data_IF_632095286716
#
_entry.id   IF_632095286716
#
_cell.length_a   1.000
_cell.length_b   1.000
_cell.length_c   1.000
_cell.angle_alpha   90.00
_cell.angle_beta   90.00
_cell.angle_gamma   90.00
#
_symmetry.space_group_name_H-M   'P 1'
#
loop_
_entity.id
_entity.type
_entity.pdbx_description
1 polymer ?
#
# COMPACT_ATOMS: atom_id res chain seq x y z
N UNK A 1 -13.18 -22.98 3.41
CA UNK A 1 -13.00 -24.12 4.60
C UNK A 1 -12.53 -23.61 5.35
N UNK A 2 -12.49 -23.61 6.74
CA UNK A 2 -11.77 -23.54 7.84
C UNK A 2 -10.49 -24.67 7.66
N UNK A 3 -9.29 -24.01 8.27
CA UNK A 3 -8.29 -25.44 8.16
C UNK A 3 -8.01 -26.05 9.25
N UNK A 4 -8.57 -27.49 9.29
CA UNK A 4 -8.32 -28.26 10.24
C UNK A 4 -7.49 -28.36 11.86
N UNK A 5 -6.16 -27.75 10.85
CA UNK A 5 -5.42 -27.36 12.36
C UNK A 5 -5.50 -26.06 13.19
N UNK A 6 -6.89 -25.35 12.68
CA UNK A 6 -6.95 -24.22 13.23
C UNK A 6 -8.58 -24.99 14.24
N UNK A 7 -9.26 -26.06 13.48
CA UNK A 7 -9.93 -26.21 14.22
C UNK A 7 -9.73 -27.34 15.53
N UNK A 8 -8.80 -27.73 16.03
CA UNK A 8 -8.42 -28.87 17.20
C UNK A 8 -8.10 -27.84 17.93
N UNK A 9 -8.55 -26.48 18.03
CA UNK A 9 -7.77 -25.43 19.05
C UNK A 9 -9.57 -25.31 19.62
N UNK A 10 -10.61 -25.50 18.84
CA UNK A 10 -11.91 -25.55 19.60
C UNK A 10 -12.05 -26.99 20.30
N UNK A 11 -11.09 -27.68 20.16
CA UNK A 11 -11.12 -28.77 21.70
C UNK A 11 -10.52 -28.42 23.18
N UNK A 12 -9.55 -27.14 22.56
CA UNK A 12 -9.15 -26.89 24.20
C UNK A 12 -9.70 -25.60 24.85
N UNK A 13 -10.04 -26.10 26.11
CA UNK A 13 -11.20 -25.35 27.03
C UNK A 13 -10.35 -24.13 27.32
N UNK A 14 -9.00 -23.55 27.16
CA UNK A 14 -8.48 -22.20 27.34
C UNK A 14 -8.22 -21.79 26.36
N UNK A 15 -8.37 -22.32 25.12
CA UNK A 15 -8.83 -21.83 23.71
C UNK A 15 -10.10 -21.21 23.42
N UNK A 16 -10.89 -21.95 23.76
CA UNK A 16 -12.51 -21.92 23.90
C UNK A 16 -12.78 -20.25 24.71
N UNK A 17 -11.82 -20.63 25.87
CA UNK A 17 -12.82 -19.12 26.89
C UNK A 17 -11.78 -17.86 26.70
N UNK A 18 -10.56 -18.15 25.65
CA UNK A 18 -9.68 -16.93 25.25
C UNK A 18 -10.82 -16.35 24.03
N UNK A 19 -11.05 -17.22 23.62
CA UNK A 19 -11.88 -16.76 22.24
C UNK A 19 -13.32 -16.04 22.64
N UNK A 20 -14.10 -16.74 23.54
CA UNK A 20 -15.06 -16.32 23.28
C UNK A 20 -15.17 -15.00 24.59
N UNK A 21 -14.10 -14.47 25.81
CA UNK A 21 -13.60 -13.69 26.08
C UNK A 21 -13.43 -12.45 25.03
N UNK A 22 -12.39 -12.99 23.92
CA UNK A 22 -12.51 -11.68 22.95
C UNK A 22 -13.82 -11.44 21.96
N UNK A 23 -14.96 -12.34 21.78
CA UNK A 23 -15.80 -12.33 21.00
C UNK A 23 -16.33 -11.37 22.23
N UNK A 24 -16.77 -11.39 23.35
CA UNK A 24 -17.69 -11.11 24.20
C UNK A 24 -17.05 -9.61 24.64
N UNK A 25 -15.73 -9.12 23.91
CA UNK A 25 -15.26 -7.82 24.53
C UNK A 25 -14.62 -7.84 26.07
N UNK A 26 -14.29 -8.97 26.16
CA UNK A 26 -14.08 -8.82 27.91
C UNK A 26 -12.55 -8.79 28.03
N UNK A 27 -12.03 -7.42 27.90
CA UNK A 27 -10.37 -7.68 27.74
C UNK A 27 -9.85 -6.60 29.05
N UNK A 28 -9.01 -6.24 28.77
CA UNK A 28 -8.19 -7.04 28.45
C UNK A 28 -7.22 -9.03 28.87
N UNK A 29 -6.80 -9.87 28.12
CA UNK A 29 -7.03 -11.38 28.66
C UNK A 29 -5.48 -11.26 27.92
N UNK A 30 -4.90 -11.98 29.48
CA UNK A 30 -3.41 -12.54 29.30
C UNK A 30 -3.06 -14.18 29.21
N UNK A 31 -2.35 -13.97 28.21
CA UNK A 31 -2.00 -15.93 27.79
C UNK A 31 -0.54 -16.42 27.88
N UNK A 32 -0.18 -17.04 28.95
CA UNK A 32 1.10 -17.31 29.59
C UNK A 32 1.61 -18.97 29.06
N UNK A 33 2.68 -18.83 28.92
CA UNK A 33 3.21 -20.35 28.60
C UNK A 33 3.18 -20.91 27.24
N UNK A 34 2.58 -19.72 25.95
CA UNK A 34 3.04 -20.38 24.60
C UNK A 34 4.58 -20.39 24.44
N UNK A 35 4.84 -21.31 23.67
CA UNK A 35 6.09 -21.44 22.67
C UNK A 35 5.95 -20.47 21.32
N UNK A 36 6.99 -20.18 20.92
CA UNK A 36 6.68 -19.43 19.72
C UNK A 36 5.95 -20.30 18.48
N UNK A 37 6.14 -21.14 18.46
CA UNK A 37 5.09 -21.84 17.24
C UNK A 37 3.49 -21.70 17.83
N UNK A 38 3.31 -22.10 18.84
CA UNK A 38 2.22 -21.60 19.39
C UNK A 38 1.49 -20.36 19.46
N UNK A 39 2.40 -19.34 19.57
CA UNK A 39 1.70 -18.06 19.15
C UNK A 39 1.22 -17.46 17.73
N UNK A 40 1.91 -18.41 16.59
CA UNK A 40 1.53 -18.05 15.41
C UNK A 40 0.45 -18.88 15.22
N UNK A 41 -0.35 -20.31 15.68
CA UNK A 41 -0.89 -21.04 15.82
C UNK A 41 -2.68 -20.33 16.34
N UNK A 42 -2.31 -19.65 17.34
CA UNK A 42 -3.85 -19.75 18.43
C UNK A 42 -4.09 -17.39 17.52
N UNK A 43 -3.01 -17.33 17.22
CA UNK A 43 -3.07 -16.20 16.57
C UNK A 43 -3.81 -15.87 14.79
N UNK A 44 -3.26 -16.97 14.48
CA UNK A 44 -4.04 -17.64 12.96
C UNK A 44 -5.45 -17.99 13.71
N UNK A 45 -6.22 -18.81 14.62
CA UNK A 45 -7.19 -19.42 14.99
C UNK A 45 -8.27 -18.56 15.36
N UNK A 46 -7.61 -17.64 16.28
CA UNK A 46 -8.49 -15.76 16.62
C UNK A 46 -8.41 -14.65 15.24
N UNK A 47 -7.94 -14.93 14.34
CA UNK A 47 -7.85 -14.02 13.03
C UNK A 47 -9.02 -14.70 12.23
N UNK A 48 -9.81 -16.11 12.03
CA UNK A 48 -10.57 -16.27 11.65
C UNK A 48 -12.27 -15.73 11.58
N UNK A 49 -12.59 -15.18 10.56
CA UNK A 49 -13.63 -14.36 9.90
C UNK A 49 -13.27 -13.33 10.48
N UNK A 50 -12.33 -12.67 10.97
CA UNK A 50 -12.62 -10.78 11.57
C UNK A 50 -10.88 -10.27 11.38
N UNK A 51 -11.20 -8.88 11.30
CA UNK A 51 -9.83 -7.94 11.46
C UNK A 51 -8.75 -8.28 12.45
N UNK A 52 -8.18 -8.43 12.33
CA UNK A 52 -7.02 -8.35 13.51
C UNK A 52 -5.74 -7.94 13.73
N UNK A 53 -5.38 -6.78 14.31
CA UNK A 53 -3.59 -6.69 14.70
C UNK A 53 -3.16 -7.11 15.61
N UNK A 54 -2.14 -7.92 14.63
CA UNK A 54 -0.70 -8.57 15.75
C UNK A 54 0.28 -7.68 15.79
N UNK A 55 0.89 -7.74 17.01
CA UNK A 55 1.67 -6.35 17.52
C UNK A 55 2.99 -7.42 17.96
N UNK A 56 4.03 -7.12 17.04
CA UNK A 56 5.30 -8.36 17.55
C UNK A 56 6.18 -6.90 18.25
N UNK A 57 7.03 -7.71 18.99
CA UNK A 57 8.21 -6.22 19.98
C UNK A 57 9.08 -5.88 18.63
N UNK A 58 9.61 -6.49 18.06
CA UNK A 58 10.46 -5.75 16.71
C UNK A 58 10.30 -6.54 15.09
N UNK A 59 10.71 -6.39 14.46
CA UNK A 59 10.41 -6.42 12.52
C UNK A 59 11.25 -7.89 12.40
N UNK A 60 11.83 -8.68 13.39
CA UNK A 60 12.48 -10.06 12.84
C UNK A 60 11.25 -10.93 13.28
N UNK A 61 10.63 -10.69 14.70
CA UNK A 61 9.47 -11.17 15.17
C UNK A 61 8.09 -11.31 14.91
N UNK A 62 7.68 -9.75 14.12
CA UNK A 62 6.99 -10.11 13.02
C UNK A 62 6.73 -10.77 11.68
N UNK A 63 8.12 -10.69 10.80
CA UNK A 63 7.88 -11.46 9.88
C UNK A 63 7.69 -12.84 10.08
N UNK A 64 8.78 -13.64 11.00
CA UNK A 64 8.40 -14.29 11.79
C UNK A 64 7.11 -15.01 12.50
N UNK A 65 5.95 -14.26 12.66
CA UNK A 65 4.92 -14.33 13.12
C UNK A 65 4.07 -14.29 12.14
N UNK A 66 3.98 -13.44 11.06
CA UNK A 66 3.45 -13.40 9.98
C UNK A 66 3.66 -14.74 9.09
N UNK A 67 4.58 -15.08 8.77
CA UNK A 67 4.84 -16.64 8.23
C UNK A 67 4.51 -17.71 8.53
N UNK A 68 4.45 -17.64 9.91
CA UNK A 68 3.66 -18.86 10.46
C UNK A 68 2.33 -18.44 10.64
N UNK A 69 1.80 -17.88 10.36
CA UNK A 69 -0.15 -17.49 10.08
C UNK A 69 0.05 -17.90 9.01
N UNK A 70 0.68 -17.13 7.75
CA UNK A 70 0.76 -17.83 6.72
C UNK A 70 0.56 -19.00 6.32
N UNK A 71 0.70 -20.21 7.32
CA UNK A 71 0.80 -21.62 6.70
C UNK A 71 -0.71 -22.04 7.06
N UNK A 72 -1.55 -21.42 7.51
CA UNK A 72 -2.80 -21.77 8.01
C UNK A 72 -3.97 -21.10 7.22
N UNK A 73 -3.16 -20.52 5.52
CA UNK A 73 -4.08 -20.27 5.15
C UNK A 73 -5.79 -18.69 5.35
N UNK A 74 -4.91 -18.06 5.85
CA UNK A 74 -5.57 -16.94 6.68
C UNK A 74 -5.01 -15.92 5.92
N UNK A 75 -6.24 -14.83 5.32
CA UNK A 75 -5.79 -13.74 4.71
C UNK A 75 -4.76 -13.22 6.06
N UNK A 76 -3.33 -12.32 6.03
CA UNK A 76 -2.32 -11.83 6.52
C UNK A 76 -1.30 -11.50 5.50
N UNK A 77 -1.34 -10.12 6.01
CA UNK A 77 -0.55 -9.17 5.77
C UNK A 77 0.22 -8.68 6.62
N UNK A 78 1.65 -8.83 6.38
CA UNK A 78 2.94 -7.98 6.81
C UNK A 78 3.06 -6.33 7.03
N UNK A 79 2.90 -5.15 7.21
CA UNK A 79 3.08 -4.05 7.60
C UNK A 79 4.70 -3.63 8.02
N UNK A 80 5.26 -3.50 7.35
CA UNK A 80 6.76 -3.20 7.72
C UNK A 80 7.23 -1.77 8.41
N UNK A 81 8.20 -1.60 9.37
CA UNK A 81 8.93 -0.79 9.74
C UNK A 81 9.31 0.47 8.13
N UNK A 82 9.08 1.42 8.05
CA UNK A 82 9.69 2.34 6.88
C UNK A 82 11.17 2.66 7.31
N UNK A 83 12.05 2.61 6.56
CA UNK A 83 13.38 3.06 6.61
C UNK A 83 13.50 4.26 6.02
N UNK A 84 14.21 5.07 6.96
CA UNK A 84 14.68 6.52 6.43
C UNK A 84 15.91 6.23 6.29
N UNK A 85 16.41 6.39 4.60
CA UNK A 85 17.73 5.79 4.03
C UNK A 85 18.28 6.93 4.46
N UNK A 86 19.70 7.00 5.17
CA UNK A 86 20.98 7.60 6.16
C UNK A 86 21.64 8.37 4.54
N UNK A 87 21.38 7.39 3.89
CA UNK A 87 22.57 7.33 2.37
C UNK A 87 21.70 7.12 1.27
N UNK A 88 22.01 7.88 0.27
CA UNK A 88 21.18 7.09 -0.99
C UNK A 88 21.35 6.20 -1.71
N UNK A 89 21.98 5.19 -1.27
CA UNK A 89 21.93 3.52 -1.93
C UNK A 89 20.72 2.87 -0.83
N UNK A 90 19.84 2.73 -2.09
CA UNK A 90 19.33 1.44 -1.56
C UNK A 90 17.48 1.39 -2.02
N UNK A 91 17.09 2.62 -3.14
CA UNK A 91 15.84 2.36 -4.08
C UNK A 91 15.62 1.35 -4.16
N UNK A 92 15.81 0.33 -4.77
CA UNK A 92 15.18 -1.00 -4.72
C UNK A 92 14.34 -1.76 -3.37
N UNK A 93 15.50 -1.80 -2.46
CA UNK A 93 14.58 -2.53 -1.03
C UNK A 93 13.43 -1.63 -0.79
N UNK A 94 13.61 0.11 -0.97
CA UNK A 94 12.89 1.17 -0.36
C UNK A 94 11.53 0.64 -0.69
N UNK A 95 11.49 0.68 -2.19
CA UNK A 95 10.32 1.02 -3.36
C UNK A 95 9.28 -0.61 -2.59
N UNK A 96 10.23 -2.15 -2.37
CA UNK A 96 8.99 -3.08 -1.99
C UNK A 96 8.70 -2.93 -0.39
N UNK A 97 9.32 -1.66 0.76
CA UNK A 97 8.71 -1.71 1.94
C UNK A 97 7.54 -0.62 1.78
N UNK A 98 7.68 0.26 1.11
CA UNK A 98 6.66 1.50 0.91
C UNK A 98 5.12 0.53 0.09
N UNK A 99 5.25 -0.54 -1.14
CA UNK A 99 4.29 -1.10 -1.56
C UNK A 99 3.78 -2.04 -0.94
N UNK A 100 4.54 -2.98 0.06
CA UNK A 100 3.51 -3.48 1.08
C UNK A 100 3.06 -3.18 1.95
N UNK A 101 3.47 -1.78 2.81
CA UNK A 101 2.89 -0.49 3.36
C UNK A 101 1.27 -0.37 2.85
N UNK A 102 1.53 0.15 1.94
CA UNK A 102 0.26 1.32 0.75
C UNK A 102 -0.45 -0.25 0.59
N UNK A 103 -0.30 -1.33 0.45
CA UNK A 103 -0.89 -2.41 -0.58
C UNK A 103 -1.59 -2.68 1.04
N UNK A 104 -1.11 -2.96 2.49
CA UNK A 104 -2.34 -2.86 3.49
C UNK A 104 -3.20 -2.05 3.70
N UNK A 105 -2.17 -0.58 3.57
CA UNK A 105 -3.44 0.24 3.89
C UNK A 105 -4.55 0.88 3.06
N UNK A 106 -4.63 0.46 1.56
CA UNK A 106 -5.20 0.25 0.31
C UNK A 106 -6.68 -0.92 0.96
N UNK A 107 -5.91 -1.82 1.41
CA UNK A 107 -6.79 -3.25 1.80
C UNK A 107 -7.86 -2.47 2.87
N UNK A 108 -7.10 -2.35 3.63
CA UNK A 108 -7.76 -1.43 5.05
C UNK A 108 -8.63 -0.11 4.83
N UNK A 109 -8.21 0.65 4.11
CA UNK A 109 -9.68 1.86 3.47
C UNK A 109 -10.55 1.29 2.73
N UNK A 110 -10.44 0.30 1.90
CA UNK A 110 -11.23 -0.50 1.04
C UNK A 110 -12.27 -1.27 1.79
N UNK A 111 -12.28 -1.02 3.56
CA UNK A 111 -12.61 -2.18 4.04
C UNK A 111 -12.35 -3.47 3.89
N UNK A 112 -11.37 -3.90 3.43
CA UNK A 112 -11.10 -5.45 3.41
C UNK A 112 -11.06 -6.16 4.95
N UNK A 113 -11.76 -7.38 5.04
CA UNK A 113 -11.01 -7.94 6.62
C UNK A 113 -9.94 -9.16 6.38
N UNK A 114 -8.64 -8.59 6.79
CA UNK A 114 -7.30 -9.05 7.20
C UNK A 114 -6.86 -9.26 8.25
N UNK A 115 -6.10 -9.28 8.81
CA UNK A 115 -5.14 -9.89 9.33
C UNK A 115 -3.83 -9.12 9.53
N UNK A 116 -3.46 -8.06 10.00
CA UNK A 116 -2.45 -7.32 9.61
C UNK A 116 -1.14 -7.62 10.70
N UNK A 117 0.02 -8.18 10.66
CA UNK A 117 1.14 -8.18 10.97
C UNK A 117 2.17 -6.85 11.39
N UNK A 118 2.28 -6.57 12.25
CA UNK A 118 3.32 -5.43 12.41
C UNK A 118 4.18 -5.55 14.11
N UNK A 119 5.46 -4.24 13.89
CA UNK A 119 5.41 -4.68 15.20
C UNK A 119 5.44 -2.78 15.72
N UNK A 120 5.85 -3.05 17.08
CA UNK A 120 5.67 -1.41 17.58
C UNK A 120 6.36 -0.36 16.82
N UNK A 121 7.78 -0.50 16.07
CA UNK A 121 8.20 0.49 15.41
C UNK A 121 7.67 0.97 14.28
N UNK A 122 6.86 0.08 13.82
CA UNK A 122 6.27 0.48 12.45
C UNK A 122 4.92 1.24 13.10
N UNK A 123 3.93 0.71 14.06
CA UNK A 123 2.48 1.55 14.66
C UNK A 123 3.30 3.12 15.34
N UNK A 124 4.23 3.39 15.53
CA UNK A 124 4.42 4.38 16.17
C UNK A 124 5.10 5.51 14.83
N UNK A 125 5.46 5.13 13.41
CA UNK A 125 5.52 5.91 12.04
C UNK A 125 3.88 6.28 12.27
N UNK A 126 3.56 7.23 11.55
CA UNK A 126 3.01 8.37 10.95
C UNK A 126 2.49 7.96 9.59
N UNK A 127 1.46 7.66 9.34
CA UNK A 127 0.51 7.49 8.04
C UNK A 127 -0.71 8.42 7.58
N UNK A 128 -0.91 8.62 6.87
CA UNK A 128 -2.16 9.76 6.32
C UNK A 128 -3.08 9.29 6.60
N UNK A 129 -4.34 10.20 6.79
CA UNK A 129 -5.73 9.80 6.98
C UNK A 129 -5.86 9.07 6.33
N UNK A 130 -6.91 7.71 6.56
CA UNK A 130 -7.65 6.43 5.83
C UNK A 130 -8.55 7.14 4.26
N UNK A 131 -9.17 8.45 4.77
CA UNK A 131 -9.56 9.14 3.49
C UNK A 131 -8.88 9.69 2.27
N UNK A 132 -7.33 9.82 2.62
CA UNK A 132 -6.54 10.17 1.89
C UNK A 132 -6.15 8.93 0.89
N UNK A 133 -5.83 7.59 1.63
CA UNK A 133 -5.62 6.40 0.72
C UNK A 133 -6.86 6.11 0.17
N UNK A 134 -8.63 6.56 0.48
CA UNK A 134 -9.88 6.04 -0.08
C UNK A 134 -9.64 7.00 -1.33
N UNK A 135 -9.51 8.03 -1.49
CA UNK A 135 -9.98 9.09 -2.51
C UNK A 135 -8.67 9.19 -3.32
N UNK A 136 -7.65 8.26 -2.71
CA UNK A 136 -6.24 8.20 -4.09
C UNK A 136 -6.52 6.73 -4.77
N UNK A 137 -7.98 5.64 -4.21
CA UNK A 137 -8.25 4.43 -5.04
C UNK A 137 -8.47 4.95 -5.93
N UNK A 138 -8.33 4.59 -7.62
CA UNK A 138 -8.88 4.12 -8.49
C UNK A 138 -9.36 3.04 -8.98
N UNK A 139 -10.33 2.93 -9.64
CA UNK A 139 -11.03 1.88 -10.40
C UNK A 139 -11.11 2.14 -11.63
N UNK A 140 -10.93 1.50 -12.53
CA UNK A 140 -11.51 1.59 -13.69
C UNK A 140 -12.33 0.20 -14.86
N UNK A 141 -12.99 0.44 -15.89
CA UNK A 141 -13.75 -0.32 -16.12
C UNK A 141 -14.05 -0.33 -17.89
N UNK A 142 -13.97 -1.06 -18.10
CA UNK A 142 -14.78 -0.83 -19.52
C UNK A 142 -16.00 0.14 -19.86
N UNK A 143 -15.75 0.66 -20.94
CA UNK A 143 -16.92 1.75 -21.19
C UNK A 143 -16.93 2.90 -20.51
N UNK A 144 -16.06 3.32 -19.43
CA UNK A 144 -16.12 4.04 -18.55
C UNK A 144 -15.57 5.65 -19.54
N UNK A 145 -15.98 6.55 -19.50
CA UNK A 145 -15.20 8.20 -20.22
C UNK A 145 -14.41 8.76 -19.08
N UNK A 146 -13.08 8.85 -19.61
CA UNK A 146 -12.08 10.07 -18.99
C UNK A 146 -11.33 9.79 -20.03
N UNK A 147 -10.40 11.58 -19.75
CA UNK A 147 -9.27 11.46 -21.30
C UNK A 147 -7.96 10.64 -20.37
N UNK A 148 -7.25 10.17 -21.57
CA UNK A 148 -5.65 9.43 -21.45
C UNK A 148 -5.29 9.95 -20.43
N UNK A 149 -5.10 11.49 -20.40
CA UNK A 149 -4.02 12.50 -19.93
C UNK A 149 -4.72 12.82 -18.38
N UNK A 150 -5.48 12.70 -18.30
CA UNK A 150 -6.28 13.03 -16.96
C UNK A 150 -6.16 12.18 -16.47
N UNK A 151 -6.34 10.77 -16.60
CA UNK A 151 -5.57 9.48 -15.97
C UNK A 151 -4.64 9.32 -15.79
N UNK A 152 -3.87 10.06 -16.32
CA UNK A 152 -2.04 9.61 -15.88
C UNK A 152 -1.86 10.66 -14.80
N UNK A 153 -2.77 12.17 -15.15
CA UNK A 153 -1.99 13.18 -14.30
C UNK A 153 -2.97 12.76 -12.86
N UNK A 154 -3.94 12.28 -12.66
CA UNK A 154 -4.81 11.18 -11.28
C UNK A 154 -3.46 10.35 -10.58
N UNK A 155 -3.10 9.74 -11.82
CA UNK A 155 -2.23 8.74 -10.72
C UNK A 155 -0.84 8.73 -10.55
N UNK A 156 -0.56 9.98 -11.63
CA UNK A 156 0.68 10.58 -10.77
C UNK A 156 0.39 11.43 -9.25
N UNK A 157 -0.31 12.23 -9.34
CA UNK A 157 -1.11 12.34 -8.36
C UNK A 157 -0.73 11.70 -7.01
N UNK A 158 -1.30 10.12 -7.22
CA UNK A 158 -1.29 9.03 -6.97
C UNK A 158 -0.09 8.48 -6.11
N UNK A 159 1.10 9.06 -7.05
CA UNK A 159 2.48 8.42 -6.65
C UNK A 159 2.91 7.80 -8.04
N UNK A 160 2.33 7.88 -8.61
CA UNK A 160 3.05 7.16 -10.02
C UNK A 160 3.72 7.71 -10.63
N UNK A 161 4.94 6.91 -11.05
CA UNK A 161 6.21 7.17 -11.90
C UNK A 161 6.06 7.13 -13.17
N UNK A 162 5.90 8.56 -13.90
CA UNK A 162 6.02 8.47 -15.31
C UNK A 162 6.72 8.51 -16.15
N UNK A 163 6.80 7.45 -16.89
CA UNK A 163 7.88 6.36 -17.58
C UNK A 163 7.51 5.82 -19.59
N UNK A 164 8.44 6.51 -20.14
CA UNK A 164 8.15 5.71 -21.23
C UNK A 164 7.51 4.46 -21.58
N UNK A 165 8.15 3.35 -20.68
CA UNK A 165 7.69 1.87 -21.27
C UNK A 165 7.39 2.09 -19.31
N UNK A 166 6.30 0.87 -18.82
CA UNK A 166 5.95 0.29 -17.59
C UNK A 166 7.12 -1.02 -17.24
N UNK A 167 7.81 -0.99 -16.61
CA UNK A 167 8.59 -2.32 -16.58
C UNK A 167 8.34 -2.62 -14.94
N UNK A 168 7.60 -1.75 -14.11
CA UNK A 168 8.14 -1.76 -12.74
C UNK A 168 7.35 -1.32 -11.83
N UNK A 169 6.40 -2.18 -10.56
CA UNK A 169 4.96 -1.54 -10.16
C UNK A 169 5.62 0.08 -9.86
N UNK A 170 4.30 0.53 -9.80
CA UNK A 170 4.10 2.11 -9.41
C UNK A 170 4.34 2.57 -10.42
N UNK A 171 4.42 2.38 -11.79
CA UNK A 171 5.16 3.00 -13.18
C UNK A 171 3.66 3.21 -13.81
N UNK A 172 3.58 4.34 -14.55
CA UNK A 172 2.54 4.62 -15.71
C UNK A 172 2.79 5.26 -17.13
N UNK A 173 2.61 4.92 -17.78
CA UNK A 173 2.89 5.72 -19.72
C UNK A 173 1.56 5.77 -20.24
N UNK A 174 1.87 6.74 -20.73
CA UNK A 174 0.94 7.20 -21.70
C UNK A 174 1.39 7.07 -23.51
N UNK A 175 0.67 6.23 -24.17
CA UNK A 175 1.89 5.53 -25.62
C UNK A 175 0.50 5.82 -26.34
N UNK A 176 0.01 7.44 -27.42
CA UNK A 176 -0.59 6.70 -28.58
C UNK A 176 -2.52 6.68 -27.73
N UNK A 177 -3.22 5.70 -28.34
CA UNK A 177 -4.02 5.67 -27.97
C UNK A 177 -4.28 4.39 -26.88
N UNK A 178 -3.18 4.75 -26.02
CA UNK A 178 -3.42 3.35 -24.67
C UNK A 178 -2.94 4.22 -23.30
N UNK A 179 -2.89 3.47 -22.45
CA UNK A 179 -2.24 3.97 -21.26
C UNK A 179 -1.50 2.55 -20.30
N UNK A 180 -0.52 2.85 -19.77
CA UNK A 180 -0.24 1.36 -19.49
C UNK A 180 0.37 1.76 -18.26
N UNK A 181 -0.48 1.25 -16.87
CA UNK A 181 -0.43 1.10 -15.75
C UNK A 181 0.52 -0.26 -14.86
N UNK A 182 0.87 0.02 -14.05
CA UNK A 182 1.70 -1.34 -13.29
C UNK A 182 1.63 -0.79 -11.63
N UNK A 183 0.12 -1.83 -11.56
CA UNK A 183 -0.38 -1.28 -10.26
C UNK A 183 0.57 -1.81 -8.65
N UNK A 184 0.84 -1.25 -8.24
CA UNK A 184 2.14 -1.73 -6.91
C UNK A 184 1.62 -2.92 -6.35
N UNK A 185 0.73 -3.73 -6.36
CA UNK A 185 0.98 -4.75 -5.51
C UNK A 185 0.02 -6.18 -6.95
N UNK A 186 0.27 -5.46 -8.02
CA UNK A 186 -0.10 -6.39 -8.72
C UNK A 186 1.00 -7.43 -9.26
N UNK A 187 1.38 -8.89 -10.08
CA UNK A 187 2.35 -9.03 -10.92
C UNK A 187 2.52 -9.19 -12.46
N UNK A 188 1.17 -8.18 -12.42
CA UNK A 188 1.65 -7.56 -14.02
C UNK A 188 1.31 -6.16 -14.25
N UNK A 189 1.64 -5.35 -15.14
CA UNK A 189 0.91 -4.19 -15.61
C UNK A 189 -0.21 -4.35 -16.50
N UNK A 190 -1.06 -3.46 -16.75
CA UNK A 190 -2.47 -3.59 -17.18
C UNK A 190 -2.35 -2.51 -18.45
N UNK A 191 -2.74 -2.58 -19.55
CA UNK A 191 -3.05 -2.09 -20.63
C UNK A 191 -4.69 -1.66 -21.03
N UNK A 192 -4.56 -0.40 -20.53
CA UNK A 192 -6.16 0.28 -21.08
C UNK A 192 -5.83 1.23 -22.26
N UNK A 193 -6.75 0.37 -23.42
CA UNK A 193 -6.80 1.02 -24.42
C UNK A 193 -7.89 1.85 -24.81
N UNK A 194 -8.21 3.10 -25.71
CA UNK A 194 -8.80 3.92 -25.59
C UNK A 194 -9.42 4.26 -27.10
N UNK A 195 -11.04 4.36 -26.96
CA UNK A 195 -11.51 4.87 -28.50
C UNK A 195 -11.80 6.33 -27.96
N UNK A 196 -11.70 7.31 -28.22
CA UNK A 196 -11.39 8.90 -28.03
C UNK A 196 -11.02 8.93 -26.34
N UNK A 197 -11.84 9.36 -25.61
CA UNK A 197 -11.82 9.49 -24.43
C UNK A 197 -12.58 8.37 -23.51
N UNK A 198 -12.74 7.35 -24.23
CA UNK A 198 -13.78 5.88 -23.74
C UNK A 198 -12.81 4.97 -23.71
N UNK A 199 -12.78 4.29 -22.74
CA UNK A 199 -12.24 3.11 -22.44
C UNK A 199 -12.55 1.90 -23.22
N UNK A 200 -12.47 1.02 -24.08
CA UNK A 200 -12.14 0.01 -24.67
C UNK A 200 -11.82 -1.13 -24.24
N UNK A 201 -10.96 -1.49 -23.93
CA UNK A 201 -10.39 -3.05 -23.15
C UNK A 201 -9.28 -2.68 -22.40
N UNK A 202 -9.04 -3.75 -21.23
CA UNK A 202 -8.50 -3.48 -20.65
C UNK A 202 -7.39 -4.90 -20.42
N UNK A 203 -6.03 -5.02 -20.90
CA UNK A 203 -5.79 -6.07 -20.81
C UNK A 203 -4.37 -6.13 -19.73
N UNK A 204 -4.48 -7.51 -19.30
CA UNK A 204 -3.16 -7.72 -18.16
C UNK A 204 -1.87 -8.21 -19.73
N UNK A 205 -0.59 -7.79 -19.01
CA UNK A 205 0.35 -7.96 -20.07
C UNK A 205 1.81 -8.18 -19.39
N UNK A 206 2.68 -9.37 -19.76
CA UNK A 206 3.83 -9.36 -19.25
C UNK A 206 4.46 -8.18 -19.68
N UNK A 207 5.45 -7.47 -18.92
CA UNK A 207 6.11 -6.78 -19.27
C UNK A 207 7.60 -6.94 -19.75
N UNK A 208 7.75 -8.28 -19.88
CA UNK A 208 8.89 -8.28 -20.80
C UNK A 208 9.18 -8.65 -22.26
N UNK A 209 7.92 -9.45 -22.34
CA UNK A 209 7.18 -10.21 -23.78
C UNK A 209 6.47 -9.38 -24.13
N UNK A 210 5.88 -8.19 -23.87
CA UNK A 210 5.13 -7.36 -24.12
C UNK A 210 3.63 -7.91 -25.04
N UNK A 211 3.82 -9.79 -24.33
CA UNK A 211 2.23 -9.72 -24.91
C UNK A 211 0.95 -9.91 -23.78
N UNK A 212 0.01 -10.25 -24.17
CA UNK A 212 -1.66 -10.07 -23.18
C UNK A 212 -1.32 -11.33 -22.73
N UNK A 213 -1.82 -11.86 -21.61
CA UNK A 213 -1.43 -12.82 -20.48
C UNK A 213 -3.12 -12.65 -20.41
N UNK A 214 -3.95 -11.98 -20.31
CA UNK A 214 -5.37 -12.21 -19.82
C UNK A 214 -6.19 -10.38 -20.59
N UNK A 215 -7.15 -10.95 -20.38
CA UNK A 215 -8.29 -9.61 -20.27
C UNK A 215 -9.41 -9.48 -19.18
N UNK A 216 -9.10 -8.48 -19.09
CA UNK A 216 -10.42 -7.82 -17.91
C UNK A 216 -11.11 -6.75 -17.94
N UNK A 217 -12.28 -6.98 -17.27
CA UNK A 217 -13.08 -5.80 -17.79
C UNK A 217 -12.98 -4.38 -16.79
N UNK A 218 -12.53 -4.60 -15.63
CA UNK A 218 -11.97 -4.00 -14.46
C UNK A 218 -10.70 -3.98 -13.52
N UNK A 219 -10.35 -2.85 -13.07
CA UNK A 219 -8.95 -2.59 -12.29
C UNK A 219 -8.96 -1.84 -11.48
N UNK A 220 -8.56 -2.22 -10.20
CA UNK A 220 -8.40 -1.59 -8.91
C UNK A 220 -7.14 -0.91 -9.02
N UNK A 221 -6.92 0.05 -8.99
CA UNK A 221 -5.26 0.90 -8.60
C UNK A 221 -5.42 1.81 -7.90
N UNK A 222 -4.48 0.90 -6.89
CA UNK A 222 -4.24 1.94 -5.67
C UNK A 222 -2.87 2.85 -5.67
N UNK A 223 -2.85 3.59 -4.87
CA UNK A 223 -2.08 4.74 -4.90
C UNK A 223 -0.52 3.84 -4.54
N UNK A 224 0.80 4.48 -5.81
CA UNK A 224 1.74 4.11 -5.69
C UNK A 224 2.49 4.55 -4.20
N UNK A 225 2.27 5.27 -3.37
CA UNK A 225 2.69 5.99 -2.12
C UNK A 225 1.61 5.89 -0.92
N UNK A 226 2.61 5.89 0.61
CA UNK A 226 1.50 6.16 1.54
C UNK A 226 1.77 7.39 2.14
N UNK A 227 1.88 8.57 0.84
CA UNK A 227 1.20 10.11 0.57
C UNK A 227 1.29 10.68 -0.79
N UNK A 228 0.09 10.46 -1.04
CA UNK A 228 -0.48 11.00 -2.03
C UNK A 228 -0.55 12.16 -2.41
N UNK A 229 -0.33 12.96 -3.04
CA UNK A 229 -0.53 14.28 -3.19
C UNK A 229 -1.70 14.67 -3.57
N UNK A 230 -2.21 15.58 -2.74
CA UNK A 230 -3.99 16.23 -2.40
C UNK A 230 -3.77 17.57 -3.12
N UNK A 231 -4.61 17.81 -3.47
CA UNK A 231 -4.78 19.32 -4.27
C UNK A 231 -4.62 20.43 -3.39
N UNK A 232 -4.88 20.37 -1.73
CA UNK A 232 -4.60 21.17 -0.87
C UNK A 232 -2.98 21.32 -0.10
N UNK A 233 -2.66 19.77 -0.15
CA UNK A 233 -0.95 19.64 0.23
C UNK A 233 -0.25 20.37 -0.80
N UNK A 234 -0.68 20.11 -2.47
CA UNK A 234 -0.25 20.98 -3.52
C UNK A 234 -0.15 22.06 -3.35
N UNK A 235 -1.25 23.45 -3.09
CA UNK A 235 -1.61 24.09 -2.94
C UNK A 235 -0.67 24.68 -1.79
N UNK A 236 -0.82 24.12 -0.55
CA UNK A 236 0.06 24.89 0.19
C UNK A 236 2.03 24.74 -0.17
N UNK A 237 2.04 23.38 -0.58
CA UNK A 237 3.77 23.42 -0.71
C UNK A 237 3.93 24.20 -1.97
N UNK A 238 3.65 25.00 -2.43
CA UNK A 238 3.71 25.99 -3.55
C UNK A 238 3.51 27.11 -3.18
N UNK A 239 2.63 27.36 -2.21
CA UNK A 239 2.89 28.65 -1.43
C UNK A 239 4.18 29.05 -0.27
N UNK A 240 4.29 27.71 0.40
CA UNK A 240 5.82 27.75 1.43
C UNK A 240 6.71 27.94 -0.12
N UNK A 241 6.99 27.39 -0.69
CA UNK A 241 8.12 27.32 -1.68
C UNK A 241 8.16 28.58 -2.43
N UNK A 242 7.01 29.60 -2.47
CA UNK A 242 7.09 30.93 -2.99
C UNK A 242 7.80 31.81 -2.09
N UNK A 243 7.04 31.56 -0.82
CA UNK A 243 7.26 32.20 0.68
C UNK A 243 8.95 31.93 0.23
N UNK A 244 9.10 30.98 0.64
CA UNK A 244 10.85 30.58 0.96
C UNK A 244 11.90 31.11 0.38
N UNK A 245 11.39 30.83 -1.52
CA UNK A 245 12.15 31.50 -2.47
C UNK A 245 12.06 33.00 -2.06
N UNK A 246 11.06 34.10 -1.28
CA UNK A 246 11.10 35.14 -1.88
C UNK A 246 11.78 35.58 -0.59
N UNK A 247 12.15 34.76 0.06
CA UNK A 247 12.68 35.42 1.54
C UNK A 247 14.41 35.04 1.22
N UNK A 248 14.80 33.84 0.26
CA UNK A 248 15.91 33.90 0.13
C UNK A 248 16.57 35.11 -0.96
N UNK A 249 15.56 35.50 -1.77
CA UNK A 249 16.10 36.00 -2.70
C UNK A 249 16.03 37.63 -2.02
N UNK A 250 15.62 38.11 -0.89
CA UNK A 250 15.44 39.29 0.16
C UNK A 250 16.67 39.10 0.61
N UNK A 251 17.40 37.96 1.31
CA UNK A 251 18.29 37.68 2.12
C UNK A 251 20.05 38.21 1.06
N UNK A 252 19.49 37.36 -0.24
CA UNK A 252 20.65 37.63 -1.31
C UNK A 252 20.83 38.77 -1.76
N UNK A 253 19.90 39.50 -1.72
CA UNK A 253 19.82 40.70 -2.33
C UNK A 253 20.41 42.13 -1.16
N UNK A 254 20.21 42.15 0.36
CA UNK A 254 20.69 41.93 1.77
C UNK A 254 22.58 41.92 1.53
N UNK A 255 22.73 40.56 1.28
CA UNK A 255 24.10 40.22 1.38
C UNK A 255 25.02 40.53 -0.02
N UNK A 256 24.50 41.26 -0.71
CA UNK A 256 25.18 41.88 -2.35
C UNK A 256 25.63 40.84 -3.17
N UNK A 257 24.82 39.67 -2.87
CA UNK A 257 25.07 38.56 -3.46
C UNK A 257 24.24 38.43 -5.04
N UNK A 258 24.32 37.72 -6.38
CA UNK A 258 23.28 37.50 -7.27
C UNK A 258 22.82 36.66 -6.43
N UNK A 259 21.11 36.10 -6.76
CA UNK A 259 20.43 35.04 -6.85
C UNK A 259 21.00 33.98 -7.80
N UNK A 260 21.14 32.57 -7.23
CA UNK A 260 21.26 31.37 -7.98
C UNK A 260 19.86 30.69 -8.16
N UNK A 261 19.64 30.73 -9.36
CA UNK A 261 19.01 30.98 -10.37
C UNK A 261 18.59 29.13 -10.74
N UNK A 262 19.33 28.26 -9.81
CA UNK A 262 19.55 26.62 -10.34
C UNK A 262 18.22 26.21 -9.26
N UNK A 263 17.25 26.26 -9.38
CA UNK A 263 15.90 25.93 -8.27
C UNK A 263 14.57 26.04 -9.37
#
# INVERSE_FOLDING_TARGET
>A
MTNPLIQILDRHPEYTRLRDAMVNGEGPAGVFGLGESHKGHIAAALSTGRAVLLVAPNEVAAVKLHDDIACYDIPCAHFPTREIPLSGKGFAARDSIEERRVAVLSALAAGKTMTVVTCIQALMQRTVAPEIIKNSLHSYEAGQTIEPRDMVSELVMAGYERVDVCEAPGQVCLRGGYVDVYPIAAENPVRIEFFGDEIDTLRIYDPLTQRSVDNVDHIDVPPATEMPITDEARARALKLLKKRKAEELASALEEGGRPDNSV
#
